data_IF_663691122540
#
_entry.id   IF_663691122540
#
_cell.length_a   1.000
_cell.length_b   1.000
_cell.length_c   1.000
_cell.angle_alpha   90.00
_cell.angle_beta   90.00
_cell.angle_gamma   90.00
#
_symmetry.space_group_name_H-M   'P 1'
#
loop_
_entity.id
_entity.type
_entity.pdbx_description
1 polymer ?
#
# COMPACT_ATOMS: atom_id res chain seq x y z
N UNK A 1 26.44 1.14 18.31
CA UNK A 1 25.87 1.29 16.94
C UNK A 1 25.50 -0.28 16.58
N UNK A 2 24.13 -0.62 16.95
CA UNK A 2 23.19 -2.25 16.51
C UNK A 2 21.67 -2.17 16.95
N UNK A 3 20.92 -0.82 17.60
CA UNK A 3 19.83 -1.07 17.37
C UNK A 3 19.06 -0.32 16.99
N UNK A 4 19.41 0.85 16.38
CA UNK A 4 19.00 1.49 14.78
C UNK A 4 18.53 1.28 14.08
N UNK A 5 20.37 0.64 13.71
CA UNK A 5 20.18 -0.17 12.08
C UNK A 5 18.96 -1.42 12.28
N UNK A 6 19.01 -2.32 13.04
CA UNK A 6 17.54 -3.92 13.62
C UNK A 6 16.51 -2.69 13.26
N UNK A 7 15.74 -1.63 14.13
CA UNK A 7 14.64 -0.83 13.83
C UNK A 7 14.02 -0.65 12.42
N UNK A 8 15.18 0.10 11.80
CA UNK A 8 15.00 0.27 10.51
C UNK A 8 14.82 -0.60 9.74
N UNK A 9 15.50 -2.04 9.51
CA UNK A 9 15.28 -2.80 8.73
C UNK A 9 13.63 -3.49 8.92
N UNK A 10 13.71 -3.25 10.31
CA UNK A 10 12.12 -4.10 10.40
C UNK A 10 11.23 -3.21 9.53
N UNK A 11 11.08 -2.28 10.04
CA UNK A 11 10.14 -1.10 9.46
C UNK A 11 10.31 -0.93 7.98
N UNK A 12 11.14 -0.85 7.16
CA UNK A 12 11.44 -1.36 5.80
C UNK A 12 10.53 -2.75 4.93
N UNK A 13 11.09 -3.90 6.19
CA UNK A 13 10.23 -5.29 5.81
C UNK A 13 8.92 -5.38 6.52
N UNK A 14 8.64 -4.41 6.79
CA UNK A 14 6.71 -3.93 6.86
C UNK A 14 6.49 -3.57 6.43
N UNK A 15 7.01 -2.34 5.49
CA UNK A 15 6.29 -1.57 4.30
C UNK A 15 5.96 -1.84 3.50
N UNK A 16 7.56 -2.95 3.01
CA UNK A 16 7.38 -3.81 1.76
C UNK A 16 6.41 -4.75 1.87
N UNK A 17 6.00 -5.43 2.55
CA UNK A 17 4.85 -6.62 3.12
C UNK A 17 3.78 -5.86 2.78
N UNK A 18 2.99 -4.70 3.32
CA UNK A 18 2.10 -3.65 3.53
C UNK A 18 1.98 -2.89 1.98
N UNK A 19 2.75 -3.16 0.95
CA UNK A 19 2.46 -2.68 0.00
C UNK A 19 2.47 -3.92 -0.77
N UNK A 20 2.89 -5.11 -0.57
CA UNK A 20 2.64 -6.23 -1.35
C UNK A 20 1.16 -6.84 -1.12
N UNK A 21 0.78 -6.24 -0.04
CA UNK A 21 -0.61 -6.69 0.43
C UNK A 21 -1.58 -5.63 -0.32
N UNK A 22 -1.15 -4.09 -0.45
CA UNK A 22 -2.23 -3.42 -0.96
C UNK A 22 -2.19 -3.66 -2.52
N UNK A 23 -1.45 -3.69 -3.02
CA UNK A 23 -1.16 -4.60 -4.44
C UNK A 23 -1.91 -5.71 -5.33
N UNK A 24 -1.97 -6.57 -4.29
CA UNK A 24 -2.61 -7.37 -4.20
C UNK A 24 -4.19 -7.61 -4.29
N UNK A 25 -4.64 -6.81 -2.98
CA UNK A 25 -5.66 -6.37 -2.71
C UNK A 25 -6.52 -5.01 -3.94
N UNK A 26 -5.63 -4.45 -4.65
CA UNK A 26 -6.07 -2.98 -5.73
C UNK A 26 -5.87 -4.50 -6.88
N UNK A 27 -5.74 -5.14 -7.02
CA UNK A 27 -5.35 -5.90 -8.50
C UNK A 27 -6.64 -6.77 -8.39
N UNK A 28 -7.09 -7.51 -6.92
CA UNK A 28 -8.39 -8.38 -6.96
C UNK A 28 -9.54 -7.35 -6.67
N UNK A 29 -9.73 -6.29 -6.30
CA UNK A 29 -10.75 -5.33 -6.46
C UNK A 29 -10.99 -5.11 -7.64
N UNK A 30 -9.75 -4.29 -8.74
CA UNK A 30 -10.04 -3.89 -10.50
C UNK A 30 -10.71 -5.39 -10.79
N UNK A 31 -10.01 -6.47 -10.54
CA UNK A 31 -10.44 -7.86 -11.22
C UNK A 31 -11.97 -8.34 -11.46
N UNK A 32 -12.52 -7.73 -9.66
CA UNK A 32 -13.88 -8.32 -9.82
C UNK A 32 -14.94 -7.06 -10.31
N UNK A 33 -13.93 -5.70 -10.09
CA UNK A 33 -15.10 -4.59 -10.94
C UNK A 33 -14.99 -4.66 -12.60
N UNK A 34 -13.69 -5.42 -13.46
CA UNK A 34 -13.49 -5.20 -14.43
C UNK A 34 -14.65 -6.94 -15.11
N UNK A 35 -14.43 -8.21 -14.03
CA UNK A 35 -15.00 -9.31 -14.74
C UNK A 35 -16.71 -9.13 -14.33
N UNK A 36 -17.05 -8.77 -13.05
CA UNK A 36 -18.59 -8.90 -12.49
C UNK A 36 -19.15 -7.32 -12.67
N UNK A 37 -18.74 -6.46 -12.79
CA UNK A 37 -19.52 -5.39 -12.80
C UNK A 37 -19.65 -4.10 -14.09
N UNK A 38 -18.57 -4.18 -14.82
CA UNK A 38 -18.35 -3.96 -15.95
C UNK A 38 -19.23 -4.73 -16.94
N UNK A 39 -20.17 -4.29 -17.77
CA UNK A 39 -21.13 -4.99 -19.14
C UNK A 39 -20.55 -4.18 -20.20
N UNK A 40 -20.09 -3.61 -20.37
CA UNK A 40 -20.08 -2.84 -21.79
C UNK A 40 -17.87 -2.47 -21.54
N UNK A 41 -17.41 -2.63 -22.99
CA UNK A 41 -15.91 -2.41 -23.44
C UNK A 41 -15.39 -1.22 -22.71
N UNK A 42 -16.61 0.21 -22.69
CA UNK A 42 -15.61 1.03 -22.42
C UNK A 42 -15.89 1.47 -21.06
N UNK A 43 -16.95 0.37 -20.00
CA UNK A 43 -16.52 0.23 -18.80
C UNK A 43 -15.46 -0.30 -17.95
N UNK A 44 -15.16 -1.68 -18.92
CA UNK A 44 -13.63 -2.35 -18.19
C UNK A 44 -12.45 -1.40 -18.49
N UNK A 45 -12.66 -0.51 -19.15
CA UNK A 45 -11.45 0.16 -19.38
C UNK A 45 -11.54 1.20 -18.27
N UNK A 46 -13.07 1.78 -18.19
CA UNK A 46 -13.06 3.07 -16.98
C UNK A 46 -12.28 2.15 -15.62
N UNK A 47 -12.83 0.95 -15.22
CA UNK A 47 -12.61 0.05 -14.22
C UNK A 47 -11.76 -0.18 -13.91
N UNK A 48 -10.58 -0.65 -15.03
CA UNK A 48 -9.29 -0.82 -15.27
C UNK A 48 -8.10 0.59 -14.47
N UNK A 49 -9.10 1.83 -15.13
CA UNK A 49 -8.20 3.01 -14.90
C UNK A 49 -8.11 3.85 -13.43
N UNK A 50 -9.41 3.86 -13.27
CA UNK A 50 -9.61 4.51 -12.58
C UNK A 50 -9.65 3.93 -10.56
N UNK A 51 -9.63 2.70 -10.55
CA UNK A 51 -9.38 1.96 -9.82
C UNK A 51 -7.61 2.06 -9.47
N UNK A 52 -6.81 2.09 -10.31
CA UNK A 52 -5.34 2.17 -10.33
C UNK A 52 -5.05 3.27 -10.31
N UNK A 53 -5.72 4.16 -10.69
CA UNK A 53 -5.19 5.88 -10.55
C UNK A 53 -5.31 6.21 -8.83
N UNK A 54 -6.75 5.64 -8.48
CA UNK A 54 -6.98 5.93 -7.10
C UNK A 54 -6.55 5.17 -6.12
N UNK A 55 -5.58 3.81 -6.37
CA UNK A 55 -4.52 3.08 -5.57
C UNK A 55 -3.10 3.97 -5.77
N UNK A 56 -2.97 4.55 -6.80
CA UNK A 56 -1.65 5.39 -6.43
C UNK A 56 -1.94 6.59 -5.48
N UNK A 57 -2.72 7.18 -5.54
CA UNK A 57 -3.08 8.25 -4.72
C UNK A 57 -2.93 7.67 -3.23
N UNK A 58 -3.96 6.75 -3.01
CA UNK A 58 -3.72 5.49 -1.76
C UNK A 58 -2.47 4.95 -1.34
N UNK A 59 -1.39 5.38 -2.01
CA UNK A 59 -0.37 4.42 -2.09
C UNK A 59 0.39 4.33 -0.05
N UNK A 60 0.47 3.49 0.15
CA UNK A 60 1.18 3.00 1.31
C UNK A 60 2.59 3.99 1.95
N UNK A 61 3.09 5.33 1.02
CA UNK A 61 3.73 5.95 1.41
C UNK A 61 3.41 7.47 2.24
N UNK A 62 1.78 7.51 2.50
CA UNK A 62 1.50 8.31 3.25
C UNK A 62 1.63 8.56 4.88
N UNK A 63 1.98 9.60 5.23
CA UNK A 63 1.73 9.77 6.57
C UNK A 63 1.12 8.89 7.51
N UNK A 64 -0.48 8.72 7.10
CA UNK A 64 -1.02 7.94 7.93
C UNK A 64 -0.97 6.78 8.23
N UNK A 65 -0.01 5.82 7.13
CA UNK A 65 0.03 4.47 6.92
C UNK A 65 1.37 4.32 7.85
N UNK A 66 2.38 5.28 7.65
CA UNK A 66 3.59 5.03 8.81
C UNK A 66 3.44 4.95 10.74
N UNK A 67 2.08 5.67 10.50
CA UNK A 67 1.54 5.91 11.73
C UNK A 67 0.29 4.82 12.05
N UNK A 68 0.22 3.78 11.15
CA UNK A 68 -0.70 2.50 11.27
C UNK A 68 0.48 1.17 11.28
N UNK A 69 1.43 1.40 10.31
CA UNK A 69 2.58 0.57 10.76
C UNK A 69 3.39 0.77 12.54
N UNK A 70 3.47 2.23 12.72
CA UNK A 70 3.72 2.05 13.84
C UNK A 70 2.83 1.34 15.65
N UNK A 71 1.27 2.36 14.84
CA UNK A 71 -0.01 1.66 16.06
C UNK A 71 0.05 0.00 15.95
N UNK A 72 0.65 -0.70 14.85
CA UNK A 72 0.55 -2.15 14.44
C UNK A 72 1.41 -2.64 14.98
N UNK A 73 2.52 -2.58 14.78
CA UNK A 73 3.84 -2.99 15.29
C UNK A 73 4.95 -2.64 16.02
N UNK A 74 4.62 -1.61 16.77
CA UNK A 74 5.30 -0.71 17.63
C UNK A 74 6.59 0.02 16.79
N UNK A 75 6.83 -0.15 15.62
CA UNK A 75 7.93 0.19 14.75
C UNK A 75 7.83 1.55 14.17
N UNK A 76 8.64 2.35 14.74
CA UNK A 76 8.74 3.58 13.64
C UNK A 76 9.87 3.61 13.08
N UNK A 77 10.03 4.38 12.13
CA UNK A 77 11.46 4.90 11.07
C UNK A 77 12.06 5.49 12.22
N UNK A 78 13.15 5.07 12.54
CA UNK A 78 14.09 5.92 12.97
C UNK A 78 14.46 7.08 12.61
N UNK A 79 14.06 8.56 12.57
CA UNK A 79 14.47 10.02 12.41
C UNK A 79 16.00 10.00 12.74
N UNK A 80 16.96 9.31 12.37
CA UNK A 80 18.46 9.60 11.93
C UNK A 80 18.29 10.95 11.60
N UNK A 81 18.00 11.87 12.40
CA UNK A 81 17.97 13.31 11.56
C UNK A 81 17.43 14.29 12.13
N UNK A 82 17.16 14.55 13.70
CA UNK A 82 17.40 16.08 14.14
C UNK A 82 18.42 15.60 14.88
#
# INVERSE_FOLDING_TARGET
>A
MNMTNNQNDMYYHYTKMAWIIYTLLTIGFIAVLVLFVAQDNEERFFYGLMPAAAAYVFRPMNKPFSKLIFRLTGVSLSTDGE
#
